data_IF_310465989761
#
_entry.id   IF_310465989761
#
_cell.length_a   1.000
_cell.length_b   1.000
_cell.length_c   1.000
_cell.angle_alpha   90.00
_cell.angle_beta   90.00
_cell.angle_gamma   90.00
#
_symmetry.space_group_name_H-M   'P 1'
#
loop_
_entity.id
_entity.type
_entity.pdbx_description
1 polymer ?
#
# COMPACT_ATOMS: atom_id res chain seq x y z
N UNK A 1 -16.58 -10.60 35.66
CA UNK A 1 -17.75 -8.99 35.69
C UNK A 1 -17.79 -8.44 35.04
N UNK A 2 -19.27 -8.26 34.01
CA UNK A 2 -19.25 -7.18 33.10
C UNK A 2 -19.55 -5.98 33.54
N UNK A 3 -19.07 -5.11 33.21
CA UNK A 3 -19.76 -3.63 33.73
C UNK A 3 -20.61 -3.54 32.90
N UNK A 4 -21.88 -3.04 33.34
CA UNK A 4 -23.09 -2.36 32.57
C UNK A 4 -22.82 -0.95 31.44
N UNK A 5 -23.39 -0.46 30.85
CA UNK A 5 -22.85 0.63 29.91
C UNK A 5 -22.80 1.69 30.40
N UNK A 6 -23.39 1.92 31.68
CA UNK A 6 -23.04 3.16 32.25
C UNK A 6 -22.17 3.34 33.31
N UNK A 7 -21.96 1.88 34.05
CA UNK A 7 -20.41 2.03 34.89
C UNK A 7 -19.53 2.36 34.17
N UNK A 8 -19.56 1.62 32.68
CA UNK A 8 -18.38 2.30 32.13
C UNK A 8 -17.66 3.68 32.17
N UNK A 9 -18.76 4.58 31.55
CA UNK A 9 -18.78 6.28 31.37
C UNK A 9 -18.44 6.42 32.79
N UNK A 10 -18.62 6.09 33.51
CA UNK A 10 -18.43 6.17 35.60
C UNK A 10 -16.62 6.28 35.34
N UNK A 11 -16.17 4.86 35.03
CA UNK A 11 -15.07 4.32 34.80
C UNK A 11 -14.02 5.28 34.40
N UNK A 12 -14.14 5.49 32.77
CA UNK A 12 -13.51 5.98 32.07
C UNK A 12 -13.33 7.68 32.54
N UNK A 13 -14.06 8.29 32.56
CA UNK A 13 -14.48 9.50 33.78
C UNK A 13 -13.38 9.66 34.49
N UNK A 14 -12.87 8.78 35.72
CA UNK A 14 -12.04 8.98 36.72
C UNK A 14 -10.48 8.81 36.30
N UNK A 15 -10.62 8.32 34.63
CA UNK A 15 -9.38 8.32 34.33
C UNK A 15 -9.18 9.37 33.42
N UNK A 16 -9.60 10.46 33.36
CA UNK A 16 -9.56 11.36 32.17
C UNK A 16 -8.56 12.81 33.05
N UNK A 17 -7.89 13.35 32.31
CA UNK A 17 -7.30 14.38 33.11
C UNK A 17 -7.30 15.67 31.78
N UNK A 18 -6.63 16.50 32.47
CA UNK A 18 -6.66 17.64 31.43
C UNK A 18 -7.80 18.25 30.87
N UNK A 19 -7.80 18.37 29.66
CA UNK A 19 -8.51 18.98 28.72
C UNK A 19 -9.67 17.99 28.36
N UNK A 20 -9.16 16.39 27.93
CA UNK A 20 -10.34 15.25 28.16
C UNK A 20 -11.46 15.04 29.55
N UNK A 21 -10.99 15.89 30.81
CA UNK A 21 -11.82 16.14 31.54
C UNK A 21 -12.85 17.10 31.66
N UNK A 22 -12.36 18.17 31.13
CA UNK A 22 -13.31 19.63 30.82
C UNK A 22 -14.36 19.33 30.20
N UNK A 23 -13.81 18.61 28.83
CA UNK A 23 -14.95 18.22 28.24
C UNK A 23 -15.97 17.64 28.15
N UNK A 24 -15.04 16.07 29.50
CA UNK A 24 -16.66 15.63 30.09
C UNK A 24 -17.36 16.22 31.20
N UNK A 25 -16.91 17.32 31.69
CA UNK A 25 -18.03 17.55 32.44
C UNK A 25 -18.75 18.71 32.19
N UNK A 26 -18.14 19.39 30.52
CA UNK A 26 -19.23 20.50 29.98
C UNK A 26 -20.18 19.71 29.33
N UNK A 27 -19.73 18.62 28.84
CA UNK A 27 -21.21 17.64 28.11
C UNK A 27 -21.85 16.89 29.66
N UNK A 28 -21.53 16.83 31.08
CA UNK A 28 -22.39 16.64 31.76
C UNK A 28 -23.10 17.34 32.07
N UNK A 29 -22.86 18.69 32.31
CA UNK A 29 -23.73 19.58 32.60
C UNK A 29 -24.31 20.25 31.33
N UNK A 30 -24.44 19.63 30.42
CA UNK A 30 -25.23 19.82 29.23
C UNK A 30 -26.17 18.96 29.29
N UNK A 31 -26.31 17.68 30.15
CA UNK A 31 -27.38 16.92 30.17
C UNK A 31 -28.61 16.89 30.96
N UNK A 32 -29.79 16.86 30.62
CA UNK A 32 -30.98 17.72 31.48
C UNK A 32 -30.77 16.71 32.63
N UNK A 33 -31.60 17.38 33.75
CA UNK A 33 -31.53 16.65 35.28
C UNK A 33 -32.02 15.22 35.19
N UNK A 34 -32.97 15.13 34.61
CA UNK A 34 -33.65 13.89 34.80
C UNK A 34 -33.88 12.96 33.43
N UNK A 35 -32.38 12.76 32.92
CA UNK A 35 -31.99 12.20 31.85
C UNK A 35 -31.45 10.62 32.94
N UNK A 36 -31.33 9.66 31.72
CA UNK A 36 -31.16 8.14 32.28
C UNK A 36 -29.61 8.66 32.04
N UNK A 37 -28.73 7.62 33.32
CA UNK A 37 -27.76 7.70 33.34
C UNK A 37 -26.85 7.41 31.36
N UNK A 38 -25.56 8.24 31.89
CA UNK A 38 -24.74 8.80 30.58
C UNK A 38 -24.79 6.49 29.96
N UNK A 39 -25.11 6.10 28.70
CA UNK A 39 -24.42 5.12 27.67
C UNK A 39 -23.28 5.27 27.40
N UNK A 40 -22.30 4.53 27.32
CA UNK A 40 -21.03 4.58 26.52
C UNK A 40 -21.14 4.62 25.38
N UNK A 41 -22.09 4.45 24.65
CA UNK A 41 -22.24 4.66 22.82
C UNK A 41 -22.31 6.78 22.97
N UNK A 42 -23.22 7.45 24.00
CA UNK A 42 -23.73 8.90 23.59
C UNK A 42 -22.02 9.49 24.11
N UNK A 43 -21.76 8.62 25.15
CA UNK A 43 -20.38 9.71 25.51
C UNK A 43 -18.98 9.06 24.66
N UNK A 44 -19.07 8.53 23.99
CA UNK A 44 -17.76 8.10 23.02
C UNK A 44 -18.53 8.38 21.93
N UNK A 45 -19.23 9.04 21.37
CA UNK A 45 -20.00 10.00 20.26
C UNK A 45 -19.54 11.54 20.70
N UNK A 46 -20.12 11.70 21.51
CA UNK A 46 -19.34 12.96 22.09
C UNK A 46 -18.37 13.42 21.61
N UNK A 47 -17.35 12.53 22.39
CA UNK A 47 -15.78 12.34 22.98
C UNK A 47 -15.29 12.55 21.56
N UNK A 48 -15.29 11.41 20.92
CA UNK A 48 -15.18 11.32 19.19
C UNK A 48 -15.56 12.56 18.44
N UNK A 49 -16.77 13.47 18.39
CA UNK A 49 -16.99 14.33 17.59
C UNK A 49 -16.03 15.29 18.26
N UNK A 50 -15.68 15.80 19.52
CA UNK A 50 -15.05 16.71 20.54
C UNK A 50 -13.86 16.52 19.69
N UNK A 51 -13.05 15.75 19.75
CA UNK A 51 -11.66 15.27 19.10
C UNK A 51 -11.46 14.99 18.14
N UNK A 52 -12.59 14.55 16.99
CA UNK A 52 -11.66 14.12 15.94
C UNK A 52 -12.99 14.61 14.58
N UNK A 53 -12.81 15.72 14.77
CA UNK A 53 -14.22 16.35 13.88
C UNK A 53 -15.03 15.72 12.27
N UNK A 54 -15.90 15.85 11.71
CA UNK A 54 -16.83 15.38 11.40
C UNK A 54 -15.76 15.18 9.92
N UNK A 55 -15.30 16.40 9.70
CA UNK A 55 -14.59 16.53 8.13
C UNK A 55 -13.26 15.86 8.43
N UNK A 56 -12.45 15.30 9.52
CA UNK A 56 -11.46 14.32 9.65
C UNK A 56 -11.84 13.39 9.56
N UNK A 57 -12.61 12.80 10.13
CA UNK A 57 -13.81 11.79 9.59
C UNK A 57 -14.05 10.90 8.25
N UNK A 58 -14.49 11.92 8.05
CA UNK A 58 -14.92 12.03 6.52
C UNK A 58 -13.53 11.78 5.48
N UNK A 59 -12.89 12.56 5.95
CA UNK A 59 -11.77 12.73 5.11
C UNK A 59 -10.68 11.41 5.48
N UNK A 60 -10.66 10.41 7.07
CA UNK A 60 -10.14 9.04 7.10
C UNK A 60 -10.91 8.44 6.69
N UNK A 61 -11.76 8.31 5.97
CA UNK A 61 -13.52 7.06 5.23
C UNK A 61 -12.97 7.26 3.98
N UNK A 62 -12.20 8.48 3.54
CA UNK A 62 -11.82 8.56 1.76
C UNK A 62 -10.29 8.07 1.53
N UNK A 63 -9.44 8.15 3.21
CA UNK A 63 -8.44 8.02 2.66
C UNK A 63 -8.64 6.09 2.79
N UNK A 64 -9.65 5.86 3.34
CA UNK A 64 -9.78 4.25 3.75
C UNK A 64 -10.12 3.84 2.33
N UNK A 65 -11.73 4.51 1.77
CA UNK A 65 -12.03 3.83 0.46
C UNK A 65 -10.42 3.74 -0.61
N UNK A 66 -9.92 4.89 -0.98
CA UNK A 66 -8.79 4.40 -1.18
C UNK A 66 -7.22 3.75 -1.11
N UNK A 67 -7.68 3.64 0.21
CA UNK A 67 -6.51 2.35 0.58
C UNK A 67 -6.04 1.16 -0.13
N UNK A 68 -4.88 1.07 -0.70
CA UNK A 68 -4.35 -0.21 -1.47
C UNK A 68 -3.08 -0.84 -0.82
N UNK A 69 -2.74 -1.62 -1.08
CA UNK A 69 -2.12 -2.48 -0.46
C UNK A 69 -0.80 -1.80 -1.27
N UNK A 70 -0.48 -2.09 -2.35
CA UNK A 70 0.11 -1.45 -3.45
C UNK A 70 2.02 -2.08 -3.68
N UNK A 71 2.84 -0.80 -2.87
CA UNK A 71 4.25 -1.32 -2.62
C UNK A 71 4.46 -1.63 -0.95
N UNK A 72 3.60 -1.49 0.07
CA UNK A 72 3.52 -1.60 1.36
C UNK A 72 3.55 -3.39 1.84
N UNK A 73 4.34 -3.29 2.71
CA UNK A 73 4.40 -4.57 3.41
C UNK A 73 3.03 -5.02 3.90
N UNK A 74 2.81 -6.36 3.96
CA UNK A 74 1.57 -6.83 4.64
C UNK A 74 1.31 -5.94 5.75
N UNK A 75 2.15 -6.07 7.07
CA UNK A 75 2.25 -5.13 7.97
C UNK A 75 1.87 -3.94 8.01
N UNK A 76 2.31 -2.91 7.07
CA UNK A 76 1.95 -1.51 6.70
C UNK A 76 0.99 -1.72 6.43
N UNK A 77 0.54 -2.20 5.63
CA UNK A 77 -0.84 -2.33 4.81
C UNK A 77 -1.66 -2.74 5.95
N UNK A 78 -1.48 -3.55 6.89
CA UNK A 78 -2.38 -4.12 7.99
C UNK A 78 -2.40 -2.74 9.41
N UNK A 79 -1.42 -2.49 9.36
CA UNK A 79 -1.51 -1.60 10.63
C UNK A 79 -2.34 0.27 9.71
N UNK A 80 -2.11 0.26 8.90
CA UNK A 80 -2.63 1.48 7.53
C UNK A 80 -4.39 0.99 8.38
N UNK A 81 -5.02 -0.27 7.70
CA UNK A 81 -6.38 -0.66 7.47
C UNK A 81 -6.53 -1.04 8.87
N UNK A 82 -6.01 -1.16 10.16
CA UNK A 82 -6.50 -0.84 11.56
C UNK A 82 -7.10 0.43 11.80
N UNK A 83 -6.26 0.88 11.62
CA UNK A 83 -6.66 2.87 11.97
C UNK A 83 -7.19 3.52 10.88
N UNK A 84 -7.84 2.76 10.13
CA UNK A 84 -8.82 3.58 8.90
C UNK A 84 -10.04 2.81 9.52
N UNK A 85 -10.01 1.49 9.10
CA UNK A 85 -11.13 0.93 9.31
C UNK A 85 -11.89 1.25 10.45
N UNK A 86 -11.97 2.04 11.68
CA UNK A 86 -12.47 2.49 12.90
C UNK A 86 -13.24 3.79 12.18
N UNK A 87 -12.98 4.08 11.15
CA UNK A 87 -13.86 5.58 10.01
C UNK A 87 -14.67 4.80 9.59
N UNK A 88 -14.52 3.82 8.90
CA UNK A 88 -15.69 3.33 8.08
C UNK A 88 -16.50 1.87 8.17
N UNK A 89 -16.46 2.18 9.69
CA UNK A 89 -17.41 1.24 10.25
C UNK A 89 -18.93 0.61 9.75
N UNK A 90 -19.23 1.69 8.81
CA UNK A 90 -20.87 1.11 8.36
C UNK A 90 -20.69 0.40 6.88
N UNK A 91 -19.32 0.34 6.33
CA UNK A 91 -18.54 -0.77 5.16
C UNK A 91 -18.47 -1.78 5.58
N UNK A 92 -18.51 -2.06 6.94
CA UNK A 92 -17.93 -3.54 7.58
C UNK A 92 -19.16 -3.82 9.22
N UNK A 93 -20.83 -3.56 8.61
CA UNK A 93 -21.38 -4.25 9.00
C UNK A 93 -20.97 -5.57 10.37
N UNK A 94 -20.45 -6.29 10.00
CA UNK A 94 -19.79 -7.35 11.25
C UNK A 94 -17.71 -7.38 10.72
N UNK A 95 -17.44 -7.98 11.99
CA UNK A 95 -16.37 -8.41 11.95
C UNK A 95 -15.54 -8.98 10.75
N UNK A 96 -16.67 -10.44 10.23
CA UNK A 96 -16.39 -10.89 9.31
C UNK A 96 -16.12 -10.39 7.89
N UNK A 97 -17.13 -9.72 7.96
CA UNK A 97 -16.95 -8.56 6.70
C UNK A 97 -15.65 -7.62 6.31
N UNK A 98 -15.37 -7.35 7.93
CA UNK A 98 -14.16 -6.41 7.79
C UNK A 98 -12.84 -7.97 7.42
N UNK A 99 -12.64 -8.42 7.69
CA UNK A 99 -11.99 -9.39 7.88
C UNK A 99 -11.45 -10.32 6.32
N UNK A 100 -12.92 -10.21 5.80
CA UNK A 100 -12.73 -10.83 4.43
C UNK A 100 -12.54 -9.52 2.96
N UNK A 101 -12.95 -8.52 3.65
CA UNK A 101 -12.29 -7.26 2.79
C UNK A 101 -10.68 -7.17 2.95
N UNK A 102 -10.37 -7.23 4.04
CA UNK A 102 -8.69 -7.51 4.61
C UNK A 102 -7.63 -8.35 3.51
N UNK A 103 -8.45 -9.37 3.38
CA UNK A 103 -7.97 -10.69 2.71
C UNK A 103 -7.95 -10.46 1.37
N UNK A 104 -9.17 -10.14 0.99
CA UNK A 104 -9.46 -9.96 -0.45
C UNK A 104 -8.68 -8.50 -1.27
N UNK A 105 -8.35 -7.89 -0.18
CA UNK A 105 -7.20 -6.71 -0.42
C UNK A 105 -6.04 -7.12 -0.85
N UNK A 106 -5.17 -8.09 -0.24
CA UNK A 106 -3.61 -8.75 0.11
C UNK A 106 -3.66 -9.56 -0.94
N UNK A 107 -4.49 -10.90 -1.18
CA UNK A 107 -5.09 -11.70 -1.97
C UNK A 107 -4.51 -11.14 -3.71
N UNK A 108 -5.15 -9.76 -4.29
CA UNK A 108 -4.77 -9.47 -5.38
C UNK A 108 -3.25 -9.29 -5.55
N UNK A 109 -2.43 -8.59 -4.49
CA UNK A 109 -1.41 -8.71 -4.44
C UNK A 109 -0.74 -9.94 -5.34
N UNK A 110 -0.66 -10.98 -4.07
CA UNK A 110 -0.36 -12.14 -4.82
C UNK A 110 -0.72 -12.55 -6.14
N UNK A 111 -1.85 -12.48 -6.75
CA UNK A 111 -2.02 -12.91 -8.22
C UNK A 111 -1.43 -11.71 -9.18
N UNK A 112 -1.30 -10.41 -8.48
CA UNK A 112 -0.80 -9.31 -9.54
C UNK A 112 0.98 -10.09 -9.62
N UNK A 113 2.31 -10.68 -8.67
CA UNK A 113 3.33 -10.81 -8.64
C UNK A 113 3.01 -11.60 -9.45
N UNK A 114 2.43 -13.24 -9.94
CA UNK A 114 2.56 -14.21 -10.23
C UNK A 114 2.49 -13.70 -11.64
N UNK A 115 1.56 -12.93 -12.03
CA UNK A 115 1.42 -12.93 -13.42
C UNK A 115 2.37 -11.77 -14.08
N UNK A 116 3.19 -10.78 -13.06
CA UNK A 116 4.12 -10.65 -13.67
C UNK A 116 5.68 -11.21 -14.10
N UNK A 117 5.49 -12.41 -13.02
CA UNK A 117 6.60 -13.46 -12.73
C UNK A 117 6.63 -14.08 -14.50
N UNK A 118 5.02 -14.59 -14.28
CA UNK A 118 4.68 -15.72 -15.66
C UNK A 118 4.92 -14.88 -16.88
N UNK A 119 4.58 -13.87 -16.96
CA UNK A 119 4.75 -12.74 -18.30
C UNK A 119 6.43 -12.74 -18.46
N UNK A 120 7.22 -12.23 -18.16
CA UNK A 120 8.61 -12.39 -18.16
C UNK A 120 9.39 -13.60 -18.31
N UNK A 121 9.19 -14.53 -17.96
CA UNK A 121 9.51 -15.84 -18.23
C UNK A 121 9.20 -16.26 -19.86
N UNK A 122 7.95 -15.88 -20.29
CA UNK A 122 7.57 -15.90 -21.40
C UNK A 122 8.50 -14.69 -23.02
N UNK A 123 9.20 -13.74 -22.16
CA UNK A 123 9.87 -12.77 -23.10
C UNK A 123 11.29 -13.22 -23.44
N UNK A 124 11.84 -14.19 -22.29
CA UNK A 124 13.62 -14.74 -21.76
C UNK A 124 13.04 -16.26 -22.88
N UNK A 125 12.06 -16.49 -23.14
CA UNK A 125 11.81 -18.33 -23.51
C UNK A 125 12.43 -17.90 -24.97
N UNK A 126 11.32 -16.93 -25.49
CA UNK A 126 11.23 -16.76 -27.13
C UNK A 126 12.76 -15.78 -27.41
N UNK A 127 13.72 -15.37 -27.13
CA UNK A 127 14.69 -14.94 -27.30
C UNK A 127 16.23 -16.39 -27.46
N UNK A 128 15.81 -17.44 -26.41
CA UNK A 128 16.75 -18.75 -26.82
C UNK A 128 16.21 -19.65 -27.61
N UNK A 129 14.75 -19.37 -28.39
CA UNK A 129 14.73 -20.46 -29.35
C UNK A 129 15.00 -20.26 -30.51
N UNK A 130 15.21 -18.96 -31.01
CA UNK A 130 16.31 -18.83 -32.32
C UNK A 130 17.53 -18.62 -32.47
N UNK A 131 18.19 -19.03 -31.65
CA UNK A 131 19.67 -19.11 -31.76
C UNK A 131 19.87 -20.44 -31.52
N UNK A 132 19.22 -21.59 -31.62
CA UNK A 132 19.43 -22.86 -31.06
C UNK A 132 18.98 -24.08 -32.69
N UNK A 133 18.47 -22.98 -34.14
CA UNK A 133 18.47 -23.58 -34.82
C UNK A 133 18.69 -22.90 -36.17
N UNK A 134 20.35 -23.01 -36.62
CA UNK A 134 20.56 -22.62 -37.68
C UNK A 134 22.46 -22.81 -37.88
N UNK A 135 22.49 -23.65 -37.43
CA UNK A 135 23.90 -24.55 -37.39
C UNK A 135 24.05 -25.82 -38.16
N UNK A 136 23.83 -25.61 -39.47
CA UNK A 136 23.94 -26.75 -40.01
C UNK A 136 24.53 -26.54 -41.03
N UNK A 137 25.69 -26.02 -41.54
CA UNK A 137 26.28 -26.29 -43.23
C UNK A 137 27.14 -27.12 -43.45
N UNK A 138 26.12 -27.65 -44.67
CA UNK A 138 26.68 -28.93 -45.92
C UNK A 138 26.41 -28.00 -46.89
N UNK A 139 28.02 -27.59 -47.44
CA UNK A 139 27.74 -27.97 -49.08
C UNK A 139 29.17 -27.87 -49.84
N UNK A 140 29.56 -28.71 -49.89
CA UNK A 140 29.96 -29.36 -51.11
C UNK A 140 31.31 -28.09 -51.76
N UNK A 141 32.79 -28.92 -51.85
CA UNK A 141 33.80 -28.67 -52.58
C UNK A 141 33.34 -28.55 -53.92
N UNK A 142 34.82 -27.32 -54.46
CA UNK A 142 35.12 -27.30 -55.34
C UNK A 142 36.17 -25.47 -55.52
N UNK A 143 37.02 -25.71 -56.52
CA UNK A 143 37.61 -24.72 -57.04
C UNK A 143 38.86 -24.14 -56.27
N UNK A 144 39.93 -24.11 -56.71
CA UNK A 144 41.36 -23.45 -56.41
C UNK A 144 41.23 -22.15 -57.26
N UNK A 145 41.96 -21.37 -56.65
CA UNK A 145 42.93 -20.52 -57.07
C UNK A 145 43.30 -19.09 -55.90
N UNK A 146 44.50 -19.67 -55.70
CA UNK A 146 44.88 -17.99 -55.04
C UNK A 146 46.16 -17.17 -56.24
N UNK A 147 46.78 -16.29 -55.57
CA UNK A 147 46.60 -14.75 -54.64
C UNK A 147 46.32 -13.64 -55.45
N UNK A 148 45.75 -12.63 -54.73
CA UNK A 148 46.56 -11.05 -54.92
C UNK A 148 46.54 -10.50 -53.76
N UNK A 149 47.74 -9.96 -53.33
CA UNK A 149 47.60 -8.95 -52.33
C UNK A 149 47.53 -7.49 -52.96
N UNK A 150 46.88 -6.47 -52.10
CA UNK A 150 47.81 -5.01 -52.24
C UNK A 150 47.37 -4.75 -50.81
N UNK A 151 48.66 -4.13 -50.19
CA UNK A 151 48.68 -3.37 -48.91
C UNK A 151 48.07 -2.23 -49.36
N UNK A 152 47.67 -1.15 -48.24
CA UNK A 152 47.72 0.12 -47.89
C UNK A 152 47.43 0.37 -46.39
N UNK A 153 49.32 0.92 -45.90
CA UNK A 153 49.34 1.65 -44.74
C UNK A 153 48.26 2.70 -44.61
N UNK A 154 47.80 3.09 -43.66
CA UNK A 154 48.32 4.85 -43.00
C UNK A 154 47.07 5.11 -42.03
N UNK A 155 46.86 5.15 -40.64
CA UNK A 155 47.86 6.32 -39.83
C UNK A 155 46.94 7.28 -38.96
N UNK A 156 46.37 6.92 -38.18
CA UNK A 156 46.80 8.09 -36.60
C UNK A 156 46.24 9.75 -37.12
N UNK A 157 45.57 9.67 -36.13
CA UNK A 157 45.85 10.69 -35.19
C UNK A 157 44.62 10.31 -33.86
N UNK A 158 44.82 10.66 -32.46
CA UNK A 158 44.56 11.27 -31.68
C UNK A 158 45.49 12.83 -31.21
N UNK A 159 45.32 12.93 -29.97
CA UNK A 159 44.00 14.05 -29.50
C UNK A 159 44.55 15.38 -29.25
N UNK A 160 44.37 16.46 -27.78
CA UNK A 160 43.64 16.10 -27.07
C UNK A 160 42.60 18.07 -26.54
N UNK A 161 41.95 17.90 -26.11
CA UNK A 161 41.76 19.01 -24.79
C UNK A 161 40.95 20.30 -24.46
N UNK A 162 40.33 19.85 -23.74
CA UNK A 162 39.12 21.34 -22.87
C UNK A 162 39.04 22.48 -23.32
N UNK A 163 38.56 23.02 -22.58
CA UNK A 163 38.18 23.37 -20.91
C UNK A 163 36.92 23.48 -20.31
N UNK A 164 36.77 23.63 -19.14
CA UNK A 164 35.68 23.95 -18.02
C UNK A 164 35.15 25.19 -18.33
N UNK A 165 33.83 25.34 -17.33
CA UNK A 165 33.46 26.50 -16.74
C UNK A 165 31.99 26.57 -16.67
N UNK A 166 30.64 26.67 -15.61
CA UNK A 166 31.13 26.96 -13.95
C UNK A 166 29.62 26.89 -13.70
#
# INVERSE_FOLDING_TARGET
>A
MRATETEGVEFDAYRLKGVAYSCFELWEDSREEERPPARWNEFADVFIDHFVPAETRAARTTEFENLKQDNKSVWEYNMEFARLSKYAIHMFPTIEARMVAFSQATENRKLKNRMEREGNNKARSTSNMRESLGRGRSAFRGGSSEPSQSVAQSSASAPPSGPSQQ
#
